data_IF_319643249971
#
_entry.id   IF_319643249971
#
_cell.length_a   1.000
_cell.length_b   1.000
_cell.length_c   1.000
_cell.angle_alpha   90.00
_cell.angle_beta   90.00
_cell.angle_gamma   90.00
#
_symmetry.space_group_name_H-M   'P 1'
#
loop_
_entity.id
_entity.type
_entity.pdbx_description
1 polymer ?
#
# COMPACT_ATOMS: atom_id res chain seq x y z
N UNK A 1 -20.96 -1.84 -29.49
CA UNK A 1 -22.17 -2.54 -29.25
C UNK A 1 -21.80 -3.70 -28.20
N UNK A 2 -21.06 -4.91 -28.86
CA UNK A 2 -20.79 -5.65 -27.33
C UNK A 2 -20.04 -5.30 -26.34
N UNK A 3 -19.49 -4.75 -25.89
CA UNK A 3 -18.77 -4.27 -24.43
C UNK A 3 -19.64 -4.11 -23.53
N UNK A 4 -21.13 -2.54 -24.32
CA UNK A 4 -21.56 -2.38 -23.38
C UNK A 4 -22.73 -3.01 -22.86
N UNK A 5 -23.10 -4.34 -23.76
CA UNK A 5 -24.31 -5.23 -23.36
C UNK A 5 -22.69 -6.12 -22.47
N UNK A 6 -21.95 -6.95 -22.61
CA UNK A 6 -21.42 -6.80 -21.62
C UNK A 6 -20.97 -6.89 -20.11
N UNK A 7 -21.01 -5.97 -20.03
CA UNK A 7 -21.12 -4.80 -18.57
C UNK A 7 -22.38 -5.00 -17.83
N UNK A 8 -23.64 -4.90 -19.05
CA UNK A 8 -24.75 -4.49 -18.68
C UNK A 8 -25.02 -5.58 -17.91
N UNK A 9 -24.91 -6.88 -18.23
CA UNK A 9 -25.26 -8.75 -18.40
C UNK A 9 -24.29 -9.11 -17.16
N UNK A 10 -23.27 -8.52 -17.09
CA UNK A 10 -22.67 -8.76 -15.62
C UNK A 10 -23.00 -7.80 -14.70
N UNK A 11 -23.30 -6.59 -14.73
CA UNK A 11 -24.03 -5.86 -13.55
C UNK A 11 -25.15 -6.31 -13.12
N UNK A 12 -26.01 -7.04 -14.26
CA UNK A 12 -26.98 -7.72 -13.97
C UNK A 12 -27.16 -8.64 -12.79
N UNK A 13 -25.64 -9.44 -13.30
CA UNK A 13 -25.37 -10.74 -12.79
C UNK A 13 -25.04 -10.60 -11.24
N UNK A 14 -24.64 -9.47 -10.80
CA UNK A 14 -23.68 -9.42 -10.17
C UNK A 14 -24.73 -8.70 -9.08
N UNK A 15 -25.96 -8.26 -9.48
CA UNK A 15 -26.89 -7.70 -8.73
C UNK A 15 -28.13 -8.77 -8.44
N UNK A 16 -28.36 -9.70 -9.28
CA UNK A 16 -29.17 -10.73 -8.91
C UNK A 16 -29.02 -11.64 -7.64
N UNK A 17 -27.31 -11.59 -8.09
CA UNK A 17 -26.55 -13.18 -7.45
C UNK A 17 -26.24 -12.78 -6.46
N UNK A 18 -25.86 -11.50 -5.89
CA UNK A 18 -25.67 -10.84 -5.09
C UNK A 18 -24.03 -10.89 -4.51
N UNK A 19 -23.12 -10.73 -5.72
CA UNK A 19 -21.44 -11.57 -5.56
C UNK A 19 -20.76 -10.12 -6.05
N UNK A 20 -19.73 -10.48 -5.99
CA UNK A 20 -18.97 -8.43 -6.41
C UNK A 20 -19.21 -7.07 -6.07
N UNK A 21 -19.15 -6.73 -6.39
CA UNK A 21 -19.02 -5.37 -6.73
C UNK A 21 -20.26 -4.56 -7.60
N UNK A 22 -21.69 -4.16 -7.27
CA UNK A 22 -22.41 -3.21 -8.40
C UNK A 22 -22.13 -2.05 -8.50
N UNK A 23 -21.98 -1.77 -9.77
CA UNK A 23 -21.91 -0.72 -10.05
C UNK A 23 -23.05 0.25 -10.54
N UNK A 24 -23.26 1.68 -10.03
CA UNK A 24 -24.38 2.24 -10.18
C UNK A 24 -24.47 3.18 -11.26
N UNK A 25 -23.29 3.84 -11.78
CA UNK A 25 -22.49 3.81 -13.22
C UNK A 25 -21.46 3.68 -13.23
N UNK A 26 -21.12 2.89 -14.10
CA UNK A 26 -20.06 2.70 -15.67
C UNK A 26 -19.77 3.26 -16.85
N UNK A 27 -19.04 4.08 -16.64
CA UNK A 27 -18.83 4.55 -18.82
C UNK A 27 -17.80 4.17 -19.49
N UNK A 28 -17.41 4.66 -20.28
CA UNK A 28 -17.08 3.66 -21.30
C UNK A 28 -16.58 4.74 -22.31
N UNK A 29 -15.02 4.75 -22.43
CA UNK A 29 -14.31 5.68 -23.64
C UNK A 29 -13.15 4.70 -24.43
N UNK A 30 -13.70 4.39 -25.40
CA UNK A 30 -12.97 3.61 -26.42
C UNK A 30 -12.13 3.59 -26.85
N UNK A 31 -11.75 5.49 -26.70
CA UNK A 31 -10.47 6.06 -27.53
C UNK A 31 -9.23 6.05 -26.42
N UNK A 32 -9.47 5.72 -24.99
CA UNK A 32 -8.52 5.87 -24.36
C UNK A 32 -8.46 4.56 -22.94
N UNK A 33 -9.00 3.73 -23.92
CA UNK A 33 -9.55 2.55 -22.92
C UNK A 33 -9.63 2.99 -21.22
N UNK A 34 -10.61 3.61 -20.97
CA UNK A 34 -10.74 4.52 -19.78
C UNK A 34 -12.43 3.90 -19.29
N UNK A 35 -12.47 3.66 -17.75
CA UNK A 35 -13.49 2.92 -17.66
C UNK A 35 -14.21 3.57 -16.24
N UNK A 36 -14.99 5.04 -16.57
CA UNK A 36 -15.44 5.98 -15.14
C UNK A 36 -16.17 4.94 -14.47
N UNK A 37 -16.70 4.98 -13.06
CA UNK A 37 -16.95 4.38 -12.27
C UNK A 37 -17.50 6.06 -11.58
N UNK A 38 -18.82 5.94 -11.28
CA UNK A 38 -19.12 6.93 -10.23
C UNK A 38 -20.82 6.37 -9.59
N UNK A 39 -21.02 6.84 -8.21
CA UNK A 39 -22.49 6.93 -7.80
C UNK A 39 -23.12 8.23 -7.79
N UNK A 40 -23.99 8.10 -8.70
CA UNK A 40 -25.32 9.40 -8.72
C UNK A 40 -25.83 9.43 -7.86
N UNK A 41 -25.97 10.16 -6.97
CA UNK A 41 -27.42 10.33 -6.05
C UNK A 41 -28.31 11.15 -6.78
N UNK A 42 -29.75 10.93 -6.37
CA UNK A 42 -31.01 11.45 -6.72
C UNK A 42 -31.21 13.14 -6.15
N UNK A 43 -31.90 13.44 -7.07
CA UNK A 43 -32.00 15.23 -6.92
C UNK A 43 -32.96 15.36 -6.08
N UNK A 44 -33.07 16.48 -4.91
CA UNK A 44 -33.80 16.64 -3.83
C UNK A 44 -35.00 17.47 -4.70
N UNK A 45 -34.63 18.18 -6.39
CA UNK A 45 -35.48 19.10 -6.61
C UNK A 45 -36.01 18.43 -8.01
N UNK A 46 -35.62 16.79 -8.31
CA UNK A 46 -36.09 16.88 -9.40
C UNK A 46 -37.64 16.84 -9.87
N UNK A 47 -37.55 17.14 -11.40
CA UNK A 47 -39.20 17.97 -11.90
C UNK A 47 -39.84 16.66 -11.61
N UNK A 48 -39.60 15.52 -11.68
CA UNK A 48 -40.51 14.06 -11.83
C UNK A 48 -41.16 14.01 -10.13
N UNK A 49 -42.29 13.84 -9.95
CA UNK A 49 -42.99 14.11 -8.88
C UNK A 49 -42.96 12.30 -8.24
N UNK A 50 -42.45 11.09 -8.97
CA UNK A 50 -43.04 10.11 -8.26
C UNK A 50 -41.01 9.68 -7.99
N UNK A 51 -40.18 10.53 -8.65
CA UNK A 51 -39.06 10.07 -7.96
C UNK A 51 -38.99 11.19 -6.77
N UNK A 52 -39.86 12.23 -6.85
CA UNK A 52 -39.04 12.64 -4.85
C UNK A 52 -40.09 11.79 -3.81
N UNK A 53 -41.40 11.02 -4.49
CA UNK A 53 -41.71 10.36 -3.70
C UNK A 53 -41.40 8.97 -3.07
N UNK A 54 -40.27 8.15 -3.91
CA UNK A 54 -39.69 7.11 -3.72
C UNK A 54 -38.42 7.11 -3.06
N UNK A 55 -37.43 9.14 -3.50
CA UNK A 55 -36.85 9.19 -2.44
C UNK A 55 -36.85 9.56 -1.07
N UNK A 56 -38.51 10.02 -0.51
CA UNK A 56 -39.11 10.05 0.68
C UNK A 56 -39.11 8.53 1.18
N UNK A 57 -39.89 7.55 0.62
CA UNK A 57 -40.14 6.39 1.04
C UNK A 57 -38.74 5.81 1.11
N UNK A 58 -37.70 6.12 0.61
CA UNK A 58 -36.11 5.05 0.69
C UNK A 58 -35.76 5.84 1.84
N UNK A 59 -35.97 7.13 1.74
CA UNK A 59 -35.15 7.77 3.37
C UNK A 59 -35.95 6.91 4.71
N UNK A 60 -37.45 6.85 4.54
CA UNK A 60 -37.93 6.05 5.41
C UNK A 60 -37.23 4.65 5.90
N UNK A 61 -37.39 3.94 4.80
CA UNK A 61 -36.75 2.57 4.99
C UNK A 61 -35.30 2.50 5.19
N UNK A 62 -34.58 3.73 5.33
CA UNK A 62 -33.18 3.73 5.78
C UNK A 62 -33.04 4.46 7.18
N UNK A 63 -34.03 4.82 7.92
CA UNK A 63 -34.30 5.39 9.15
C UNK A 63 -34.93 3.64 10.09
N UNK A 64 -35.66 3.22 9.57
CA UNK A 64 -36.38 2.03 9.70
C UNK A 64 -35.59 0.62 9.79
N UNK A 65 -34.40 0.66 8.60
CA UNK A 65 -33.20 -0.35 8.80
C UNK A 65 -32.25 0.15 9.92
N UNK A 66 -31.60 -0.71 10.68
CA UNK A 66 -30.63 -1.17 11.10
C UNK A 66 -29.54 -0.51 10.69
N UNK A 67 -28.84 0.65 10.93
CA UNK A 67 -27.72 0.84 9.76
C UNK A 67 -27.07 -1.02 10.12
N UNK A 68 -27.04 -1.18 8.53
CA UNK A 68 -26.25 -2.42 8.44
C UNK A 68 -24.43 -1.34 8.55
N UNK A 69 -23.92 -1.94 9.56
CA UNK A 69 -22.72 -1.73 9.48
C UNK A 69 -21.97 -2.74 8.33
N UNK A 70 -21.23 -1.68 7.72
CA UNK A 70 -20.83 -2.81 6.55
C UNK A 70 -19.78 -3.79 6.72
N UNK A 71 -20.95 -4.85 7.02
CA UNK A 71 -20.07 -6.33 6.96
C UNK A 71 -20.04 -6.46 5.70
N UNK A 72 -18.76 -6.14 4.88
CA UNK A 72 -17.23 -7.44 4.77
C UNK A 72 -16.98 -5.93 4.40
N UNK A 73 -16.19 -5.18 5.56
CA UNK A 73 -14.52 -6.21 5.48
C UNK A 73 -14.41 -7.07 4.76
N UNK A 74 -14.00 -7.36 3.96
CA UNK A 74 -13.74 -8.52 3.07
C UNK A 74 -12.31 -8.90 4.27
N UNK A 75 -13.41 -10.19 5.26
CA UNK A 75 -11.72 -10.98 6.11
C UNK A 75 -11.20 -11.18 4.91
N UNK A 76 -10.17 -10.76 5.43
CA UNK A 76 -8.71 -10.58 3.92
C UNK A 76 -8.47 -11.97 4.47
N UNK A 77 -8.83 -13.30 3.64
CA UNK A 77 -8.69 -14.33 3.71
C UNK A 77 -7.15 -14.79 3.52
N UNK A 78 -7.20 -15.28 5.39
CA UNK A 78 -5.64 -15.36 5.06
C UNK A 78 -4.93 -16.03 4.65
N UNK A 79 -4.29 -15.50 3.76
CA UNK A 79 -3.67 -16.07 3.11
C UNK A 79 -2.16 -16.97 2.80
N UNK A 80 -2.94 -18.37 2.98
CA UNK A 80 -1.88 -19.68 3.29
C UNK A 80 -1.29 -20.11 2.34
N UNK A 81 -0.23 -19.82 2.12
CA UNK A 81 0.93 -20.48 1.43
C UNK A 81 1.24 -21.91 1.37
N UNK A 82 0.81 -22.79 0.36
CA UNK A 82 0.90 -24.57 0.68
C UNK A 82 2.58 -24.37 0.57
N UNK A 83 3.42 -23.97 0.09
CA UNK A 83 4.92 -24.59 0.36
C UNK A 83 5.59 -22.23 0.11
N UNK A 84 6.08 -22.93 1.22
CA UNK A 84 7.57 -21.96 1.41
C UNK A 84 8.44 -22.02 1.56
N UNK A 85 9.23 -22.54 0.85
CA UNK A 85 10.78 -23.05 0.97
C UNK A 85 11.76 -22.06 0.66
N UNK A 86 11.06 -21.31 0.30
CA UNK A 86 12.40 -19.77 0.37
C UNK A 86 12.09 -18.86 1.31
N UNK A 87 11.39 -19.17 2.41
CA UNK A 87 11.66 -17.83 3.69
C UNK A 87 10.88 -16.47 3.31
N UNK A 88 9.99 -16.76 2.19
CA UNK A 88 9.22 -14.96 1.50
C UNK A 88 8.53 -14.53 2.75
N UNK A 89 8.42 -13.89 3.25
CA UNK A 89 7.73 -12.72 4.11
C UNK A 89 7.05 -11.14 3.78
N UNK A 90 5.92 -11.24 4.17
CA UNK A 90 5.17 -10.09 3.77
C UNK A 90 6.18 -9.16 4.79
N UNK A 91 6.65 -7.79 4.27
CA UNK A 91 7.41 -7.10 4.75
C UNK A 91 6.24 -6.02 5.02
N UNK A 92 5.49 -4.86 5.66
CA UNK A 92 4.85 -3.80 5.54
C UNK A 92 5.41 -2.98 5.41
N UNK A 93 5.38 -1.77 4.37
CA UNK A 93 5.98 -0.74 3.50
C UNK A 93 5.63 0.47 4.31
N UNK A 94 4.57 0.30 5.56
CA UNK A 94 4.00 1.53 6.28
C UNK A 94 4.93 1.56 7.94
N UNK A 95 6.03 -0.05 8.12
CA UNK A 95 6.54 0.03 8.85
C UNK A 95 8.29 0.82 8.99
N UNK A 96 8.20 2.00 9.43
CA UNK A 96 9.63 2.50 10.11
C UNK A 96 10.66 0.88 10.25
N UNK A 97 11.56 0.77 9.01
CA UNK A 97 12.72 -0.50 8.75
C UNK A 97 13.83 0.08 9.30
N UNK A 98 13.55 0.76 10.64
CA UNK A 98 14.77 0.54 11.68
C UNK A 98 13.99 -0.56 13.04
N UNK A 99 13.63 -2.16 12.75
CA UNK A 99 13.85 -2.63 13.86
C UNK A 99 14.02 -3.93 13.50
N UNK A 100 13.97 -4.52 12.47
CA UNK A 100 14.55 -6.01 12.28
C UNK A 100 15.34 -6.34 12.12
N UNK A 101 16.11 -6.17 13.54
CA UNK A 101 17.66 -6.66 13.65
C UNK A 101 17.26 -7.73 14.58
N UNK A 102 16.47 -8.84 14.79
CA UNK A 102 16.32 -10.05 14.88
C UNK A 102 16.31 -10.98 14.22
N UNK A 103 17.47 -11.31 14.09
CA UNK A 103 18.44 -12.42 13.60
C UNK A 103 17.28 -13.28 12.67
N UNK A 104 16.88 -12.95 11.45
CA UNK A 104 16.25 -14.61 10.82
C UNK A 104 16.89 -15.80 11.21
N UNK A 105 16.36 -16.84 11.10
CA UNK A 105 16.93 -18.05 10.98
C UNK A 105 17.36 -18.50 9.48
N UNK A 106 18.57 -17.91 9.30
CA UNK A 106 18.94 -18.46 8.11
C UNK A 106 18.76 -20.11 7.64
N UNK A 107 18.63 -20.02 6.39
CA UNK A 107 19.14 -21.56 6.31
C UNK A 107 20.05 -22.34 6.38
N UNK A 108 20.17 -23.52 6.49
CA UNK A 108 21.08 -24.53 7.51
C UNK A 108 22.49 -24.04 5.96
N UNK A 109 23.55 -23.47 6.51
CA UNK A 109 24.44 -23.26 5.23
C UNK A 109 25.24 -21.95 4.78
N UNK A 110 24.27 -20.92 5.32
CA UNK A 110 24.30 -19.20 5.09
C UNK A 110 25.09 -18.91 5.83
N UNK A 111 25.59 -17.29 6.33
CA UNK A 111 26.15 -16.89 7.38
C UNK A 111 26.33 -15.23 6.64
N UNK A 112 25.84 -14.31 7.77
CA UNK A 112 26.24 -13.16 7.21
C UNK A 112 27.51 -12.37 6.96
N UNK A 113 28.19 -12.04 5.94
CA UNK A 113 29.37 -11.55 5.86
C UNK A 113 29.51 -10.14 6.72
N UNK A 114 28.84 -9.50 7.04
CA UNK A 114 28.79 -7.88 8.24
C UNK A 114 27.79 -7.56 8.62
N UNK A 115 27.18 -7.06 9.86
CA UNK A 115 26.38 -6.20 10.96
C UNK A 115 26.47 -5.06 10.33
N UNK A 116 25.52 -4.03 9.81
CA UNK A 116 25.30 -2.43 9.55
C UNK A 116 25.43 -2.53 11.61
N UNK A 117 27.03 -1.61 11.25
CA UNK A 117 26.41 -1.32 13.38
C UNK A 117 25.50 -0.07 13.00
N UNK A 118 24.86 -0.42 14.69
CA UNK A 118 23.61 0.48 14.81
C UNK A 118 23.77 2.38 15.48
N UNK A 119 23.43 3.32 14.53
CA UNK A 119 23.84 4.72 14.30
C UNK A 119 23.16 4.72 16.09
N UNK A 120 24.23 5.27 16.42
CA UNK A 120 23.71 6.15 17.89
C UNK A 120 23.11 7.72 17.79
N UNK A 121 22.00 7.49 17.90
CA UNK A 121 21.14 8.92 17.93
C UNK A 121 22.28 9.42 18.95
N UNK A 122 23.04 10.47 18.63
CA UNK A 122 22.80 11.80 19.50
C UNK A 122 22.62 12.65 18.37
N UNK A 123 21.91 13.71 18.81
CA UNK A 123 21.25 15.02 18.34
C UNK A 123 22.39 16.20 18.48
N UNK A 124 23.02 16.62 17.72
CA UNK A 124 22.86 17.99 16.54
C UNK A 124 23.92 18.08 15.52
N UNK A 125 23.63 18.46 14.30
CA UNK A 125 23.55 19.59 13.59
C UNK A 125 24.96 19.48 12.86
N UNK A 126 24.47 19.00 11.17
CA UNK A 126 25.15 19.56 10.13
C UNK A 126 25.59 20.80 9.84
N UNK A 127 26.43 20.53 8.97
CA UNK A 127 26.60 19.94 7.54
C UNK A 127 28.25 19.48 7.31
N UNK A 128 27.93 18.67 6.13
CA UNK A 128 28.78 18.62 5.01
C UNK A 128 29.87 17.41 5.34
N UNK A 129 29.47 16.62 3.82
CA UNK A 129 30.89 16.16 2.90
C UNK A 129 32.28 15.19 3.57
N UNK A 130 32.37 14.10 2.52
CA UNK A 130 33.65 13.62 2.76
C UNK A 130 34.35 12.43 3.63
N UNK A 131 34.13 11.30 2.95
CA UNK A 131 35.20 10.25 2.75
C UNK A 131 35.29 9.22 3.43
N UNK A 132 34.98 8.37 3.18
CA UNK A 132 35.45 6.83 3.45
C UNK A 132 36.55 6.76 4.00
N UNK A 133 36.67 5.54 4.37
CA UNK A 133 38.51 5.23 5.06
C UNK A 133 38.99 4.86 5.95
N UNK A 134 38.73 3.50 6.71
CA UNK A 134 39.96 2.84 7.24
C UNK A 134 41.06 3.15 8.83
N UNK A 135 40.46 2.22 9.65
CA UNK A 135 41.19 2.02 10.35
C UNK A 135 42.33 2.22 11.74
N UNK A 136 41.88 1.81 12.69
CA UNK A 136 42.99 1.85 13.69
C UNK A 136 44.30 1.51 13.31
N UNK A 137 45.11 2.50 14.43
CA UNK A 137 46.69 2.35 14.13
C UNK A 137 47.84 3.26 14.46
N UNK A 138 47.75 3.69 15.91
CA UNK A 138 48.72 4.73 15.92
C UNK A 138 48.32 5.88 15.35
N UNK A 139 48.76 7.01 16.39
CA UNK A 139 48.16 8.62 16.73
C UNK A 139 49.49 9.05 15.71
N UNK A 140 49.26 8.84 14.30
CA UNK A 140 50.44 9.51 13.64
C UNK A 140 49.79 10.50 12.54
N UNK A 141 49.50 12.05 12.97
CA UNK A 141 49.03 12.97 11.97
C UNK A 141 49.49 12.95 10.81
N UNK A 142 48.54 12.94 9.40
CA UNK A 142 48.20 12.94 7.80
C UNK A 142 49.80 14.00 7.67
N UNK A 143 50.24 14.99 8.58
CA UNK A 143 51.15 16.13 8.53
C UNK A 143 52.13 15.53 8.52
N UNK A 144 52.60 14.54 9.53
CA UNK A 144 53.98 14.41 9.60
C UNK A 144 54.50 13.17 8.27
N UNK A 145 53.52 12.23 7.90
CA UNK A 145 53.38 11.31 6.83
C UNK A 145 53.86 11.82 5.20
N UNK A 146 53.79 13.57 5.34
CA UNK A 146 53.59 14.22 4.40
C UNK A 146 54.91 15.05 4.21
N UNK A 147 55.51 15.09 5.82
CA UNK A 147 56.73 15.63 5.94
C UNK A 147 57.78 14.54 5.87
N UNK A 148 57.90 13.17 6.19
CA UNK A 148 58.55 12.19 6.41
C UNK A 148 58.91 11.86 4.22
N UNK A 149 57.76 12.09 3.62
CA UNK A 149 57.91 12.08 2.06
C UNK A 149 58.44 13.14 1.22
N UNK A 150 59.13 14.49 2.19
CA UNK A 150 59.46 15.58 1.15
C UNK A 150 61.05 15.63 2.01
N UNK A 151 61.64 14.70 3.18
CA UNK A 151 62.73 14.89 3.13
C UNK A 151 63.88 13.65 2.41
N UNK A 152 63.28 12.94 1.34
CA UNK A 152 63.28 12.03 0.24
C UNK A 152 63.76 13.18 -1.26
#
# INVERSE_FOLDING_TARGET
MGIVAGFLVQNTLKYLLKFGTVSYYLGYNAMQDFFPTMTMKPNPHCDESFCLKRQQAYQEKLATQPKEEDVKETEEEEIVHEDNEWGISLVDESSDLREDTQLQELTTGLSYAYTKPAETTEEQTEPASTTSTTEEGGEQSLEDLMRQMKQI
#
